data_IF_533863924850
#
_entry.id   IF_533863924850
#
_cell.length_a   1.000
_cell.length_b   1.000
_cell.length_c   1.000
_cell.angle_alpha   90.00
_cell.angle_beta   90.00
_cell.angle_gamma   90.00
#
_symmetry.space_group_name_H-M   'P 1'
#
loop_
_entity.id
_entity.type
_entity.pdbx_description
1 polymer ?
#
# COMPACT_ATOMS: atom_id res chain seq x y z
N UNK A 1 1.11 -9.24 -26.38
CA UNK A 1 -0.10 -10.39 -26.31
C UNK A 1 -0.09 -10.39 -25.16
N UNK A 2 -1.34 -9.73 -24.73
CA UNK A 2 -1.48 -9.84 -23.03
C UNK A 2 -1.87 -11.26 -23.28
N UNK A 3 -1.66 -11.83 -21.66
CA UNK A 3 -2.33 -12.84 -21.39
C UNK A 3 -3.87 -12.32 -20.40
N UNK A 4 -5.07 -13.26 -20.84
CA UNK A 4 -6.07 -13.00 -20.10
C UNK A 4 -6.03 -13.84 -19.51
N UNK A 5 -6.38 -14.14 -17.59
CA UNK A 5 -6.74 -14.88 -16.76
C UNK A 5 -7.94 -15.58 -16.45
N UNK A 6 -8.78 -16.50 -16.04
CA UNK A 6 -10.06 -16.53 -15.74
C UNK A 6 -10.41 -15.93 -14.19
N UNK A 7 -9.41 -15.85 -13.41
CA UNK A 7 -9.45 -15.46 -12.30
C UNK A 7 -8.38 -15.11 -11.65
N UNK A 8 -8.16 -13.52 -10.48
CA UNK A 8 -7.42 -13.35 -9.60
C UNK A 8 -6.53 -13.75 -9.00
N UNK A 9 -6.77 -14.79 -8.55
CA UNK A 9 -5.83 -15.91 -8.17
C UNK A 9 -4.96 -16.75 -9.00
N UNK A 10 -5.77 -17.09 -10.21
CA UNK A 10 -4.44 -17.77 -11.11
C UNK A 10 -3.35 -16.66 -11.62
N UNK A 11 -3.87 -15.14 -11.78
CA UNK A 11 -3.37 -14.18 -12.26
C UNK A 11 -2.27 -13.46 -11.21
N UNK A 12 -2.10 -14.34 -10.12
CA UNK A 12 -1.16 -13.74 -8.68
C UNK A 12 -0.94 -14.97 -8.29
N UNK A 13 -0.57 -16.61 -8.84
CA UNK A 13 -0.96 -17.86 -7.82
C UNK A 13 1.29 -17.98 -7.88
N UNK A 14 2.09 -16.90 -8.46
CA UNK A 14 3.49 -17.59 -8.49
C UNK A 14 4.02 -16.57 -7.89
N UNK A 15 3.10 -15.34 -6.64
CA UNK A 15 3.38 -14.59 -5.93
C UNK A 15 4.40 -15.03 -4.70
N UNK A 16 5.71 -15.44 -4.83
CA UNK A 16 6.02 -15.70 -3.44
C UNK A 16 5.54 -14.57 -2.17
N UNK A 17 6.58 -15.54 -1.41
CA UNK A 17 6.74 -14.76 0.15
C UNK A 17 8.01 -13.71 0.10
N UNK A 18 7.92 -12.77 0.27
CA UNK A 18 8.98 -11.59 0.57
C UNK A 18 8.81 -10.91 -1.10
N UNK A 19 8.16 -11.25 -1.74
CA UNK A 19 8.02 -10.30 -2.91
C UNK A 19 7.71 -8.93 -2.93
N UNK A 20 8.08 -8.08 -3.41
CA UNK A 20 7.98 -6.72 -3.56
C UNK A 20 6.62 -6.34 -4.75
N UNK A 21 5.79 -5.87 -4.29
CA UNK A 21 4.45 -5.57 -5.15
C UNK A 21 4.22 -4.38 -5.37
N UNK A 22 4.23 -3.72 -6.39
CA UNK A 22 3.83 -2.27 -6.37
C UNK A 22 2.46 -2.42 -6.59
N UNK A 23 1.14 -1.57 -5.65
CA UNK A 23 -0.16 -1.17 -5.81
C UNK A 23 -0.77 0.05 -6.07
N UNK A 24 -0.73 -0.02 -6.77
CA UNK A 24 -1.59 1.88 -7.34
C UNK A 24 -2.94 1.63 -7.05
N UNK A 25 -3.42 3.45 -6.63
CA UNK A 25 -5.05 3.33 -5.78
C UNK A 25 -4.74 4.98 -5.34
N UNK A 26 -5.15 5.56 -5.25
CA UNK A 26 -5.99 7.07 -4.82
C UNK A 26 -6.85 7.01 -3.65
N UNK A 27 -6.08 7.37 -2.72
CA UNK A 27 -7.74 6.49 -1.44
C UNK A 27 -8.66 5.14 -1.72
N UNK A 28 -9.40 5.45 -2.08
CA UNK A 28 -10.22 4.13 -2.64
C UNK A 28 -10.33 4.56 -4.27
N UNK A 29 -9.69 4.79 -5.12
CA UNK A 29 -9.72 4.91 -6.44
C UNK A 29 -8.59 3.69 -6.87
N UNK A 30 -9.01 3.02 -8.04
CA UNK A 30 -8.02 2.51 -8.90
C UNK A 30 -7.47 1.69 -8.28
N UNK A 31 -8.16 0.83 -6.98
CA UNK A 31 -7.41 -0.12 -6.37
C UNK A 31 -7.69 -1.09 -7.07
N UNK A 32 -6.31 -2.51 -6.92
CA UNK A 32 -7.00 -3.66 -7.63
C UNK A 32 -7.38 -4.59 -6.43
N UNK A 33 -8.68 -4.40 -6.04
CA UNK A 33 -9.86 -4.55 -5.11
C UNK A 33 -9.69 -6.46 -4.92
N UNK A 34 -9.55 -7.07 -6.02
CA UNK A 34 -9.63 -8.61 -6.33
C UNK A 34 -8.13 -9.01 -6.27
N UNK A 35 -7.51 -8.35 -6.88
CA UNK A 35 -5.84 -9.00 -6.67
C UNK A 35 -5.39 -9.42 -5.41
N UNK A 36 -5.72 -7.66 -4.08
CA UNK A 36 -5.53 -8.09 -2.87
C UNK A 36 -6.72 -9.31 -2.38
N UNK A 37 -7.49 -9.33 -2.89
CA UNK A 37 -8.31 -10.84 -2.17
C UNK A 37 -7.74 -12.05 -2.55
N UNK A 38 -7.51 -12.03 -3.85
CA UNK A 38 -6.23 -13.16 -4.23
C UNK A 38 -4.81 -13.38 -3.26
N UNK A 39 -4.32 -12.26 -2.68
CA UNK A 39 -2.96 -12.17 -1.96
C UNK A 39 -3.51 -12.85 -0.79
N UNK A 40 -4.42 -12.29 -0.40
CA UNK A 40 -5.19 -12.87 1.00
C UNK A 40 -5.48 -14.27 1.23
N UNK A 41 -6.07 -14.90 0.08
CA UNK A 41 -6.74 -15.90 0.18
C UNK A 41 -5.65 -17.18 0.15
N UNK A 42 -3.62 -16.88 -1.04
CA UNK A 42 -2.92 -17.56 -1.20
C UNK A 42 -2.63 -17.24 0.36
N UNK A 43 -2.34 -16.57 1.14
CA UNK A 43 -1.43 -16.39 2.40
C UNK A 43 -0.43 -15.94 2.22
N UNK A 44 0.24 -15.65 1.11
CA UNK A 44 1.24 -14.98 1.03
C UNK A 44 1.95 -13.95 2.35
N UNK A 45 3.15 -13.62 2.77
CA UNK A 45 3.48 -12.85 3.76
C UNK A 45 4.84 -12.41 3.37
N UNK A 46 5.46 -11.30 4.67
CA UNK A 46 7.06 -10.94 4.22
C UNK A 46 6.70 -9.75 2.80
N UNK A 47 5.74 -9.37 2.50
CA UNK A 47 5.70 -8.79 1.28
C UNK A 47 6.23 -7.35 1.54
N UNK A 48 6.87 -6.83 0.82
CA UNK A 48 7.56 -5.12 0.58
C UNK A 48 6.36 -4.68 -0.52
N UNK A 49 5.73 -3.96 -0.02
CA UNK A 49 4.50 -3.07 -0.93
C UNK A 49 5.06 -1.85 -1.20
N UNK A 50 5.03 -1.16 -2.15
CA UNK A 50 5.03 0.54 -3.09
C UNK A 50 3.87 0.69 -3.58
N UNK A 51 3.07 1.74 -2.67
CA UNK A 51 1.78 2.44 -2.95
C UNK A 51 1.87 3.91 -2.49
N UNK A 52 1.48 4.98 -4.03
CA UNK A 52 0.82 6.24 -2.99
C UNK A 52 0.55 6.30 -1.73
N UNK A 53 -0.53 6.13 -1.19
CA UNK A 53 -0.54 6.28 -0.09
C UNK A 53 -0.86 4.99 0.82
N UNK A 54 -0.62 5.18 2.28
CA UNK A 54 -0.90 4.30 2.92
C UNK A 54 -2.45 4.21 3.48
N UNK A 55 -2.84 3.04 3.19
CA UNK A 55 -3.93 2.38 4.00
C UNK A 55 -4.77 3.12 4.68
N UNK A 56 -6.43 3.10 4.58
CA UNK A 56 -7.14 3.14 5.17
C UNK A 56 -7.55 1.86 6.69
N UNK A 57 -8.08 2.22 7.85
CA UNK A 57 -8.19 1.05 8.21
C UNK A 57 -8.93 -0.26 8.26
N UNK A 58 -10.00 -0.45 7.35
CA UNK A 58 -10.71 -1.13 7.02
C UNK A 58 -10.51 -1.93 4.87
N UNK A 59 -9.84 -1.34 4.84
CA UNK A 59 -10.24 -1.68 3.48
C UNK A 59 -9.01 -2.20 2.38
N UNK A 60 -8.85 -2.79 1.75
CA UNK A 60 -7.97 -3.24 0.42
C UNK A 60 -6.60 -3.57 1.39
N UNK A 61 -5.43 -2.84 1.00
CA UNK A 61 -3.78 -2.71 1.55
C UNK A 61 -3.91 -3.18 3.25
N UNK A 62 -4.90 -2.34 3.60
CA UNK A 62 -5.23 -1.67 4.96
C UNK A 62 -5.44 -3.44 5.84
N UNK A 63 -6.64 -4.33 4.90
CA UNK A 63 -6.94 -5.77 5.02
C UNK A 63 -5.49 -6.76 4.97
N UNK A 64 -4.35 -6.59 4.23
CA UNK A 64 -3.13 -7.42 4.27
C UNK A 64 -2.37 -6.70 5.54
N UNK A 65 -2.59 -5.60 5.67
CA UNK A 65 -1.82 -4.95 7.16
C UNK A 65 -2.24 -5.23 8.13
N UNK A 66 -3.33 -5.56 8.52
CA UNK A 66 -4.02 -6.53 9.51
C UNK A 66 -3.34 -7.27 9.92
N UNK A 67 -3.68 -8.64 8.95
CA UNK A 67 -2.81 -9.75 8.51
C UNK A 67 -1.95 -9.81 9.04
N UNK A 68 -1.05 -8.62 9.18
CA UNK A 68 0.63 -8.61 9.19
C UNK A 68 1.38 -9.38 8.04
N UNK A 69 0.82 -9.34 7.11
CA UNK A 69 1.33 -9.58 5.65
C UNK A 69 2.70 -9.03 4.83
N UNK A 70 2.85 -7.83 5.83
CA UNK A 70 3.67 -6.62 4.89
C UNK A 70 4.82 -6.47 6.16
N UNK A 71 5.91 -6.85 5.10
CA UNK A 71 7.23 -6.65 6.34
C UNK A 71 7.88 -5.32 6.26
N UNK A 72 7.82 -4.62 4.69
CA UNK A 72 7.73 -3.14 4.54
C UNK A 72 7.03 -2.67 3.59
N UNK A 73 6.98 -0.90 3.82
CA UNK A 73 5.64 -0.34 3.22
C UNK A 73 6.82 0.74 2.54
N UNK A 74 6.79 0.75 1.29
CA UNK A 74 7.07 3.05 0.64
C UNK A 74 5.80 3.50 -0.03
N UNK A 75 6.27 4.79 0.81
CA UNK A 75 4.98 5.57 0.53
C UNK A 75 5.13 6.68 0.27
N UNK A 76 4.58 7.41 -0.57
CA UNK A 76 5.01 9.30 -0.92
C UNK A 76 3.99 10.15 0.54
N UNK A 77 2.73 9.06 1.12
CA UNK A 77 2.11 9.85 2.18
C UNK A 77 1.23 8.62 2.93
N UNK A 78 1.29 8.46 4.32
CA UNK A 78 0.89 7.79 5.16
C UNK A 78 -0.52 7.56 6.26
N UNK A 79 -1.48 9.07 5.62
CA UNK A 79 -2.53 9.21 5.97
C UNK A 79 -2.45 9.65 8.24
N UNK A 80 -3.49 9.86 8.26
CA UNK A 80 -3.39 10.65 9.58
C UNK A 80 -3.26 9.50 11.19
N UNK A 81 -4.17 8.32 10.84
CA UNK A 81 -3.86 6.51 11.55
C UNK A 81 -3.26 6.17 11.20
N UNK A 82 -2.22 5.65 11.21
CA UNK A 82 -0.74 4.76 11.14
C UNK A 82 -0.58 3.65 12.19
N UNK A 83 -1.23 2.58 11.27
CA UNK A 83 -1.02 1.09 11.91
C UNK A 83 0.34 0.64 11.96
N UNK A 84 1.46 1.16 11.25
CA UNK A 84 2.96 0.02 11.03
C UNK A 84 3.71 1.05 12.25
N UNK A 85 4.97 0.28 12.51
CA UNK A 85 6.00 0.49 13.31
C UNK A 85 6.67 1.61 12.35
N UNK A 86 7.52 2.35 12.45
CA UNK A 86 8.01 3.40 12.07
C UNK A 86 9.13 2.72 11.21
N UNK A 87 9.42 1.91 12.08
CA UNK A 87 11.04 0.78 11.01
C UNK A 87 10.47 0.62 9.82
N UNK A 88 8.92 -0.12 9.45
CA UNK A 88 9.19 -0.77 8.95
C UNK A 88 8.18 0.35 7.31
N UNK A 89 8.22 1.50 7.45
CA UNK A 89 8.34 2.35 6.34
C UNK A 89 9.23 3.45 6.27
N UNK A 90 9.35 3.32 4.52
CA UNK A 90 10.28 4.05 4.04
C UNK A 90 9.53 5.28 3.32
N UNK A 91 9.66 6.18 3.57
CA UNK A 91 8.71 7.70 3.11
C UNK A 91 9.92 8.15 1.56
N UNK A 92 9.27 8.25 0.74
CA UNK A 92 9.32 8.67 -0.55
C UNK A 92 8.43 9.73 -1.53
N UNK A 93 8.73 10.74 -0.53
CA UNK A 93 8.49 12.13 -1.17
C UNK A 93 6.68 12.82 -1.25
N UNK A 94 6.47 13.23 -0.07
CA UNK A 94 5.27 14.50 -0.27
C UNK A 94 6.19 15.93 0.69
N UNK A 95 7.72 15.40 1.49
CA UNK A 95 7.84 16.87 2.43
C UNK A 95 8.28 17.66 1.50
N UNK A 96 8.50 17.34 -0.01
CA UNK A 96 8.38 18.65 -0.88
C UNK A 96 7.92 19.97 -1.18
N UNK A 97 6.71 19.23 -1.68
CA UNK A 97 5.42 20.05 -2.06
C UNK A 97 4.73 20.34 -0.56
N UNK A 98 4.39 19.94 0.81
CA UNK A 98 3.87 20.47 1.63
C UNK A 98 5.01 21.50 2.68
N UNK A 99 6.07 21.25 2.35
CA UNK A 99 7.25 23.09 2.71
C UNK A 99 7.25 23.87 2.11
N UNK A 100 6.49 23.92 0.46
CA UNK A 100 6.03 24.55 0.03
C UNK A 100 4.93 25.53 0.14
N UNK A 101 4.23 24.99 0.99
CA UNK A 101 2.58 25.34 1.29
C UNK A 101 2.93 25.94 3.20
N UNK A 102 3.60 25.24 3.56
CA UNK A 102 3.89 25.27 4.94
C UNK A 102 5.04 26.23 5.11
N UNK A 103 5.49 26.92 4.39
CA UNK A 103 6.24 27.96 4.79
C UNK A 103 5.42 29.34 4.34
N UNK A 104 3.80 29.79 4.00
CA UNK A 104 3.41 30.99 3.98
C UNK A 104 2.71 31.37 4.75
N UNK A 105 2.27 30.42 5.89
CA UNK A 105 1.34 30.35 6.94
C UNK A 105 1.69 29.84 8.26
N UNK A 106 2.65 30.04 9.04
CA UNK A 106 2.46 29.30 10.51
C UNK A 106 1.67 30.24 11.37
N UNK A 107 0.32 30.10 11.50
CA UNK A 107 -0.49 30.02 12.88
C UNK A 107 -1.50 29.06 13.47
N UNK A 108 -1.14 28.68 14.31
CA UNK A 108 -1.62 27.06 14.94
C UNK A 108 -2.64 27.90 15.83
N UNK A 109 -4.11 26.98 15.49
CA UNK A 109 -5.25 26.91 16.21
C UNK A 109 -5.63 25.76 15.38
#
# INVERSE_FOLDING_TARGET
MYTIFKDARQATADIPDGATLMLEGFGLCGIPENGIAALLISGVKDLTCISNNAVFEDFDIGLLLHRQRFKKMITSYVGEKYLMPRHQVTWFGFAFCWKINSLKNLEFY
#
